data_IF_542603364247
#
_entry.id   IF_542603364247
#
_cell.length_a   1.000
_cell.length_b   1.000
_cell.length_c   1.000
_cell.angle_alpha   90.00
_cell.angle_beta   90.00
_cell.angle_gamma   90.00
#
_symmetry.space_group_name_H-M   'P 1'
#
loop_
_entity.id
_entity.type
_entity.pdbx_description
1 polymer ?
#
# COMPACT_ATOMS: atom_id res chain seq x y z
N UNK A 1 48.46 12.12 -53.64
CA UNK A 1 47.94 12.60 -52.50
C UNK A 1 46.92 11.53 -52.77
N UNK A 2 46.66 10.68 -51.73
CA UNK A 2 45.39 9.99 -51.24
C UNK A 2 44.68 9.98 -50.34
N UNK A 3 43.15 10.44 -50.75
CA UNK A 3 42.48 11.06 -49.76
C UNK A 3 41.87 9.15 -48.74
N UNK A 4 42.44 9.65 -47.61
CA UNK A 4 42.13 8.96 -46.20
C UNK A 4 40.63 8.82 -45.73
N UNK A 5 39.78 7.89 -46.11
CA UNK A 5 38.71 7.39 -45.70
C UNK A 5 38.89 7.60 -44.53
N UNK A 6 37.80 8.21 -43.41
CA UNK A 6 37.39 8.10 -41.68
C UNK A 6 36.41 7.51 -41.71
N UNK A 7 36.40 6.02 -41.49
CA UNK A 7 35.57 5.06 -41.76
C UNK A 7 35.19 5.04 -39.92
N UNK A 8 34.23 5.97 -39.48
CA UNK A 8 33.29 5.49 -38.40
C UNK A 8 32.18 4.65 -38.21
N UNK A 9 32.75 3.42 -37.88
CA UNK A 9 31.67 2.31 -37.74
C UNK A 9 31.01 3.03 -36.10
N UNK A 10 30.37 3.54 -35.92
CA UNK A 10 29.60 3.56 -34.97
C UNK A 10 29.03 2.07 -34.40
N UNK A 11 29.44 1.58 -33.05
CA UNK A 11 29.39 0.54 -32.51
C UNK A 11 28.07 0.25 -31.96
N UNK A 12 27.01 -0.99 -32.50
CA UNK A 12 26.07 -1.16 -32.58
C UNK A 12 25.47 -1.09 -30.86
N UNK A 13 26.16 -1.46 -29.93
CA UNK A 13 26.83 -1.34 -29.08
C UNK A 13 26.08 0.76 -28.12
N UNK A 14 26.91 0.95 -28.61
CA UNK A 14 26.80 2.63 -28.44
C UNK A 14 25.48 3.74 -28.46
N UNK A 15 25.29 3.08 -30.51
CA UNK A 15 23.79 3.12 -30.55
C UNK A 15 22.82 2.83 -29.63
N UNK A 16 22.67 1.32 -28.75
CA UNK A 16 21.90 0.90 -28.47
C UNK A 16 22.18 1.80 -26.67
N UNK A 17 22.64 1.97 -26.54
CA UNK A 17 23.42 2.68 -24.82
C UNK A 17 22.99 4.19 -25.05
N UNK A 18 22.53 5.13 -26.66
CA UNK A 18 22.56 5.92 -26.91
C UNK A 18 21.08 6.33 -26.83
N UNK A 19 20.57 5.25 -27.30
CA UNK A 19 18.76 4.74 -27.21
C UNK A 19 18.10 4.74 -26.06
N UNK A 20 18.91 3.97 -25.37
CA UNK A 20 18.32 3.60 -23.81
C UNK A 20 18.23 5.07 -23.09
N UNK A 21 19.38 5.61 -23.10
CA UNK A 21 19.72 6.98 -22.17
C UNK A 21 18.50 8.01 -22.95
N UNK A 22 18.26 8.12 -24.30
CA UNK A 22 17.72 9.13 -25.35
C UNK A 22 16.14 8.44 -24.43
N UNK A 23 15.77 7.26 -24.03
CA UNK A 23 14.17 6.55 -23.94
C UNK A 23 13.95 7.30 -22.23
N UNK A 24 15.35 6.91 -21.72
CA UNK A 24 15.08 7.24 -20.04
C UNK A 24 14.81 9.01 -20.09
N UNK A 25 15.82 9.79 -21.01
CA UNK A 25 15.68 11.39 -20.52
C UNK A 25 14.04 11.37 -21.81
N UNK A 26 13.80 10.93 -22.26
CA UNK A 26 12.43 11.17 -23.14
C UNK A 26 11.25 10.91 -22.17
N UNK A 27 11.59 10.09 -21.24
CA UNK A 27 10.75 9.90 -20.28
C UNK A 27 9.83 10.98 -19.27
N UNK A 28 10.62 12.42 -19.47
CA UNK A 28 10.59 12.90 -18.23
C UNK A 28 9.09 13.89 -18.59
N UNK A 29 7.87 13.49 -18.18
CA UNK A 29 6.64 14.40 -17.97
C UNK A 29 6.93 15.41 -17.86
N UNK A 30 7.09 16.55 -17.97
CA UNK A 30 7.65 18.25 -16.95
C UNK A 30 5.95 18.42 -17.11
N UNK A 31 6.18 18.65 -15.55
CA UNK A 31 4.03 19.18 -14.96
C UNK A 31 4.71 20.21 -14.07
N UNK A 32 3.59 21.37 -14.22
CA UNK A 32 3.81 22.45 -13.41
C UNK A 32 3.53 21.48 -11.59
N UNK A 33 4.70 22.32 -10.58
CA UNK A 33 4.07 21.88 -9.59
C UNK A 33 3.40 22.54 -8.56
N UNK A 34 2.79 21.94 -7.82
CA UNK A 34 0.89 22.72 -7.84
C UNK A 34 1.51 23.38 -6.98
N UNK A 35 2.11 23.16 -5.47
CA UNK A 35 1.96 24.21 -4.60
C UNK A 35 3.32 25.51 -4.98
N UNK A 36 4.30 25.23 -5.96
CA UNK A 36 5.50 26.10 -6.38
C UNK A 36 4.77 27.10 -7.65
N UNK A 37 3.56 25.84 -8.55
CA UNK A 37 3.84 27.02 -9.31
C UNK A 37 4.92 26.85 -10.78
N UNK A 38 5.72 26.02 -10.60
CA UNK A 38 7.15 25.78 -11.39
C UNK A 38 7.00 25.08 -12.11
N UNK A 39 7.45 24.95 -13.44
CA UNK A 39 7.98 23.46 -13.95
C UNK A 39 9.00 22.52 -13.19
N UNK A 40 8.38 21.41 -13.30
CA UNK A 40 9.19 20.40 -12.19
C UNK A 40 9.40 18.96 -13.51
N UNK A 41 10.49 18.45 -13.58
CA UNK A 41 10.75 17.21 -14.27
C UNK A 41 10.88 16.40 -13.59
N UNK A 42 10.83 16.32 -12.29
CA UNK A 42 11.60 15.42 -11.00
C UNK A 42 10.01 14.21 -10.93
N UNK A 43 9.28 14.00 -11.49
CA UNK A 43 8.32 12.75 -11.40
C UNK A 43 8.27 12.11 -12.70
N UNK A 44 7.64 10.59 -12.13
CA UNK A 44 7.37 9.51 -12.75
C UNK A 44 6.51 9.49 -13.63
N UNK A 45 5.38 9.84 -13.14
CA UNK A 45 3.70 10.46 -14.07
C UNK A 45 3.52 11.56 -14.26
N UNK A 46 2.56 11.31 -15.35
CA UNK A 46 1.62 12.79 -15.88
C UNK A 46 0.58 13.07 -14.49
N UNK A 47 -0.33 13.94 -14.95
CA UNK A 47 -1.05 14.54 -13.84
C UNK A 47 -2.38 13.52 -14.06
N UNK A 48 -2.96 13.12 -15.43
CA UNK A 48 -3.78 12.09 -15.88
C UNK A 48 -3.25 10.53 -15.53
N UNK A 49 -1.92 10.34 -15.65
CA UNK A 49 -1.59 8.89 -15.18
C UNK A 49 -1.81 8.59 -13.95
N UNK A 50 -1.30 9.72 -12.96
CA UNK A 50 -1.71 9.63 -11.59
C UNK A 50 -2.58 9.70 -11.35
N UNK A 51 -3.99 10.03 -11.79
CA UNK A 51 -5.79 9.77 -11.56
C UNK A 51 -5.98 8.56 -11.76
N UNK A 52 -5.44 7.80 -13.14
CA UNK A 52 -5.74 6.47 -13.49
C UNK A 52 -4.53 5.60 -12.50
N UNK A 53 -3.87 5.94 -11.91
CA UNK A 53 -2.92 4.61 -11.16
C UNK A 53 -3.78 4.38 -9.87
N UNK A 54 -4.03 5.69 -9.83
CA UNK A 54 -4.83 5.85 -7.88
C UNK A 54 -6.52 4.88 -8.13
N UNK A 55 -7.08 5.10 -8.94
CA UNK A 55 -8.41 4.09 -9.18
C UNK A 55 -8.18 3.07 -9.61
N UNK A 56 -6.94 2.50 -10.42
CA UNK A 56 -6.96 1.37 -10.33
C UNK A 56 -6.04 0.92 -9.12
N UNK A 57 -5.18 1.22 -8.17
CA UNK A 57 -4.97 0.57 -6.91
C UNK A 57 -6.21 0.92 -5.72
N UNK A 58 -7.06 1.49 -6.02
CA UNK A 58 -7.87 2.00 -4.99
C UNK A 58 -9.13 0.61 -4.85
N UNK A 59 -9.58 -0.05 -5.90
CA UNK A 59 -9.76 -1.39 -6.06
C UNK A 59 -9.03 -2.55 -4.98
N UNK A 60 -7.55 -2.77 -5.68
CA UNK A 60 -6.76 -3.28 -4.58
C UNK A 60 -6.58 -3.33 -3.28
N UNK A 61 -6.72 -1.62 -3.07
CA UNK A 61 -6.72 -1.83 -1.45
C UNK A 61 -7.80 -1.87 -0.74
N UNK A 62 -9.12 -1.36 -1.37
CA UNK A 62 -9.86 -2.11 -0.54
C UNK A 62 -10.39 -3.67 -0.43
N UNK A 63 -10.00 -4.14 -1.66
CA UNK A 63 -9.89 -6.08 -1.60
C UNK A 63 -8.90 -6.40 -0.58
N UNK A 64 -7.98 -5.59 -0.75
CA UNK A 64 -6.68 -6.19 0.75
C UNK A 64 -7.12 -5.76 2.18
N UNK A 65 -8.13 -4.73 2.17
CA UNK A 65 -8.17 -4.33 3.94
C UNK A 65 -9.63 -4.08 4.02
N UNK A 66 -10.36 -4.26 3.02
CA UNK A 66 -11.77 -4.00 3.55
C UNK A 66 -12.38 -2.39 3.69
N UNK A 67 -13.73 -2.15 3.51
CA UNK A 67 -13.97 -0.73 4.34
C UNK A 67 -15.20 -0.83 5.26
N UNK A 68 -14.07 -0.05 6.47
CA UNK A 68 -15.08 -0.23 7.32
C UNK A 68 -16.49 0.08 7.64
N UNK A 69 -17.35 -1.11 7.62
CA UNK A 69 -18.87 -1.15 7.86
C UNK A 69 -19.10 -0.07 8.88
N UNK A 70 -19.02 1.60 9.35
CA UNK A 70 -19.91 1.62 9.44
C UNK A 70 -20.45 3.47 8.27
N UNK A 71 -21.23 3.21 8.04
CA UNK A 71 -21.54 4.78 7.19
C UNK A 71 -21.53 5.94 7.88
N UNK A 72 -21.89 6.23 9.09
CA UNK A 72 -21.54 7.43 9.88
C UNK A 72 -20.00 7.99 10.33
N UNK A 73 -19.44 6.73 10.36
CA UNK A 73 -17.66 7.24 10.72
C UNK A 73 -17.14 7.61 8.76
N UNK A 74 -17.98 6.38 7.95
CA UNK A 74 -17.35 6.71 6.62
C UNK A 74 -17.66 8.31 6.36
N UNK A 75 -18.74 8.72 6.56
CA UNK A 75 -19.24 10.15 5.94
C UNK A 75 -18.48 11.36 6.60
N UNK A 76 -18.27 10.69 8.25
CA UNK A 76 -17.57 11.81 8.93
C UNK A 76 -16.38 12.31 8.13
N UNK A 77 -15.24 11.18 7.91
CA UNK A 77 -14.09 11.38 7.61
C UNK A 77 -14.23 11.91 6.97
N UNK A 78 -14.72 11.32 5.45
CA UNK A 78 -15.25 12.25 4.29
C UNK A 78 -15.73 13.53 4.27
N UNK A 79 -16.69 13.73 4.80
CA UNK A 79 -16.72 15.22 4.94
C UNK A 79 -15.83 16.72 5.48
N UNK A 80 -14.92 16.20 6.12
CA UNK A 80 -13.79 16.07 7.47
C UNK A 80 -12.77 16.24 6.05
N UNK A 81 -12.45 15.23 5.19
CA UNK A 81 -11.20 15.13 4.53
C UNK A 81 -11.67 16.61 3.04
N UNK A 82 -12.86 16.78 2.24
CA UNK A 82 -13.55 17.32 1.77
C UNK A 82 -13.77 18.74 1.91
N UNK A 83 -13.93 18.97 3.14
CA UNK A 83 -13.36 20.59 3.75
C UNK A 83 -12.19 20.95 3.77
N UNK A 84 -11.08 20.15 3.62
CA UNK A 84 -9.68 20.06 4.12
C UNK A 84 -9.28 20.31 2.55
N UNK A 85 -9.90 19.58 1.60
CA UNK A 85 -9.17 19.17 0.25
C UNK A 85 -9.97 20.83 -0.19
N UNK A 86 -11.01 21.61 0.02
CA UNK A 86 -11.27 22.76 -0.30
C UNK A 86 -10.32 23.46 -0.19
N UNK A 87 -9.52 23.40 0.64
CA UNK A 87 -8.68 24.71 0.98
C UNK A 87 -7.87 24.83 0.37
N UNK A 88 -7.25 23.25 0.25
CA UNK A 88 -5.62 23.36 -0.66
C UNK A 88 -5.45 23.86 -1.71
N UNK A 89 -3.62 23.21 -2.27
CA UNK A 89 -3.52 24.38 -3.45
C UNK A 89 -4.01 23.65 -4.68
N UNK A 90 -4.80 22.49 -4.64
CA UNK A 90 -5.37 22.10 -5.67
C UNK A 90 -6.68 23.06 -5.84
N UNK A 91 -7.03 23.46 -4.83
CA UNK A 91 -7.98 24.43 -5.23
C UNK A 91 -8.24 25.90 -5.17
N UNK A 92 -6.89 26.30 -5.25
CA UNK A 92 -6.63 27.58 -5.34
C UNK A 92 -6.05 28.47 -6.67
N UNK A 93 -6.87 29.03 -7.38
CA UNK A 93 -7.08 29.55 -8.60
C UNK A 93 -6.13 30.18 -9.56
N UNK A 94 -4.47 29.22 -9.50
CA UNK A 94 -3.95 29.72 -10.16
C UNK A 94 -2.79 28.29 -10.65
N UNK A 95 -3.97 27.15 -9.96
CA UNK A 95 -2.88 25.41 -10.58
C UNK A 95 -3.95 25.18 -12.21
N UNK A 96 -3.07 24.19 -12.58
CA UNK A 96 -3.66 23.56 -14.13
C UNK A 96 -4.93 23.31 -13.79
N UNK A 97 -6.00 23.19 -14.33
CA UNK A 97 -7.43 22.63 -14.74
C UNK A 97 -7.32 21.29 -14.24
N UNK A 98 -6.23 20.81 -14.92
CA UNK A 98 -6.58 18.94 -14.36
C UNK A 98 -6.76 18.77 -12.81
N UNK A 99 -5.57 19.47 -11.84
CA UNK A 99 -5.51 19.76 -10.66
C UNK A 99 -7.02 20.34 -10.13
N UNK A 100 -7.19 21.24 -10.58
CA UNK A 100 -8.15 21.93 -10.13
C UNK A 100 -9.72 21.15 -10.14
N UNK A 101 -9.38 20.39 -11.03
CA UNK A 101 -10.69 19.42 -10.83
C UNK A 101 -10.68 17.66 -10.64
N UNK A 102 -9.49 18.04 -9.83
CA UNK A 102 -9.43 16.50 -9.34
C UNK A 102 -10.03 16.36 -8.00
N UNK A 103 -11.00 14.92 -7.91
CA UNK A 103 -12.04 14.91 -6.91
C UNK A 103 -10.61 14.11 -5.97
N UNK A 104 -10.85 14.61 -4.51
CA UNK A 104 -10.59 13.45 -3.42
C UNK A 104 -11.43 12.86 -3.34
N UNK A 105 -11.26 11.26 -2.67
CA UNK A 105 -11.61 10.67 -1.67
C UNK A 105 -11.54 9.42 -0.85
N UNK A 106 -12.15 9.91 0.59
CA UNK A 106 -11.51 9.28 1.60
C UNK A 106 -12.55 8.40 2.02
N UNK A 107 -11.56 7.66 2.47
CA UNK A 107 -11.72 6.03 2.58
C UNK A 107 -11.70 5.58 4.44
N UNK A 108 -12.78 4.83 4.95
CA UNK A 108 -12.25 4.09 6.58
C UNK A 108 -11.68 2.81 6.10
N UNK A 109 -10.43 2.33 6.42
CA UNK A 109 -10.34 0.64 6.38
C UNK A 109 -10.29 0.15 7.20
N UNK A 110 -10.98 -1.09 7.59
CA UNK A 110 -11.46 -1.85 8.36
C UNK A 110 -9.74 -2.96 8.65
N UNK A 111 -9.28 -2.05 9.30
CA UNK A 111 -7.56 -2.73 9.73
C UNK A 111 -7.45 -1.96 11.31
N UNK A 112 -6.94 -2.94 12.11
CA UNK A 112 -7.10 -2.36 13.34
C UNK A 112 -5.42 -1.92 13.37
N UNK A 113 -4.32 -1.73 12.63
CA UNK A 113 -2.99 -1.08 12.31
C UNK A 113 -3.28 0.46 12.47
N UNK A 114 -2.47 0.88 12.81
CA UNK A 114 -2.23 3.09 13.33
C UNK A 114 -1.87 2.94 12.47
N UNK A 115 -2.81 3.42 10.99
CA UNK A 115 -2.23 4.22 9.81
C UNK A 115 -2.90 5.04 8.78
N UNK A 116 -2.41 5.68 8.13
CA UNK A 116 -2.75 6.78 7.27
C UNK A 116 -2.22 6.95 5.53
N UNK A 117 -2.55 6.90 4.80
CA UNK A 117 -1.70 6.62 3.64
C UNK A 117 -2.65 7.46 2.32
N UNK A 118 -1.81 8.05 1.62
CA UNK A 118 -2.60 8.78 0.11
C UNK A 118 -1.72 7.63 -0.88
N UNK A 119 -2.49 7.64 -1.90
CA UNK A 119 -2.52 7.39 -3.11
C UNK A 119 -2.17 8.20 -4.20
N UNK A 120 -1.19 8.38 -5.52
CA UNK A 120 -1.50 9.35 -6.54
C UNK A 120 -3.28 9.29 -6.94
N UNK A 121 -3.74 10.86 -7.40
CA UNK A 121 -5.24 10.88 -7.72
C UNK A 121 -5.81 11.32 -6.70
N UNK A 122 -5.61 12.03 -5.73
CA UNK A 122 -6.39 11.96 -4.43
C UNK A 122 -7.11 11.07 -3.73
N UNK A 123 -6.55 9.58 -3.81
CA UNK A 123 -7.25 8.90 -2.87
C UNK A 123 -6.73 8.98 -2.03
N UNK A 124 -7.40 9.09 -0.72
CA UNK A 124 -6.85 8.89 0.77
C UNK A 124 -7.46 8.39 1.84
N UNK A 125 -6.81 7.47 2.64
CA UNK A 125 -7.24 6.47 3.48
C UNK A 125 -6.77 6.60 4.91
N UNK A 126 -7.39 6.19 6.03
CA UNK A 126 -7.36 5.84 7.45
C UNK A 126 -8.29 4.80 7.86
N UNK A 127 -7.33 3.88 8.62
CA UNK A 127 -7.61 2.83 9.44
C UNK A 127 -9.03 3.04 10.45
N UNK A 128 -9.31 2.32 10.78
CA UNK A 128 -10.03 2.20 12.16
C UNK A 128 -9.26 2.19 13.03
N UNK A 129 -8.27 1.57 13.04
CA UNK A 129 -6.98 1.41 14.13
C UNK A 129 -6.86 3.11 14.41
N UNK A 130 -6.58 3.90 13.29
CA UNK A 130 -5.84 4.96 13.45
C UNK A 130 -6.91 6.16 14.07
N UNK A 131 -8.21 5.89 13.84
CA UNK A 131 -9.46 6.85 14.25
C UNK A 131 -9.50 6.67 15.99
N UNK A 132 -9.11 5.28 16.47
CA UNK A 132 -8.93 5.02 17.89
C UNK A 132 -7.77 5.34 18.65
N UNK A 133 -6.94 5.94 18.00
CA UNK A 133 -5.58 6.45 19.02
C UNK A 133 -5.74 8.15 19.00
N UNK A 134 -6.72 8.65 17.93
CA UNK A 134 -6.93 10.30 17.67
C UNK A 134 -8.12 10.47 19.14
N UNK A 135 -7.39 11.79 19.75
CA UNK A 135 -8.26 12.05 20.66
C UNK A 135 -9.50 13.25 20.82
N UNK A 136 -9.10 14.03 19.26
CA UNK A 136 -10.16 14.98 18.91
C UNK A 136 -10.06 15.09 17.15
N UNK A 137 -10.89 15.80 17.07
CA UNK A 137 -10.77 16.52 15.26
C UNK A 137 -9.92 16.97 14.78
N UNK A 138 -9.49 17.85 15.52
CA UNK A 138 -8.29 18.65 14.96
C UNK A 138 -6.94 17.83 14.99
N UNK A 139 -6.87 16.64 15.48
CA UNK A 139 -5.72 15.84 15.32
C UNK A 139 -6.00 15.36 13.77
N UNK A 140 -7.21 14.97 13.39
CA UNK A 140 -7.50 13.81 12.50
C UNK A 140 -7.47 14.77 11.35
N UNK A 141 -7.73 16.31 11.38
CA UNK A 141 -7.73 17.03 10.48
C UNK A 141 -6.58 17.62 9.73
N UNK A 142 -5.60 17.34 11.23
CA UNK A 142 -4.38 17.84 10.35
C UNK A 142 -3.22 16.22 9.65
N UNK A 143 -3.67 15.04 10.42
CA UNK A 143 -3.64 14.01 9.66
C UNK A 143 -4.23 14.01 7.85
N UNK A 144 -5.39 14.22 7.81
CA UNK A 144 -5.85 14.02 6.83
C UNK A 144 -5.20 15.29 5.78
N UNK A 145 -5.02 16.49 6.10
CA UNK A 145 -4.79 17.20 6.04
C UNK A 145 -2.83 16.97 5.15
N UNK A 146 -2.22 16.23 6.13
CA UNK A 146 -1.25 15.71 5.95
C UNK A 146 -0.93 14.81 4.68
N UNK A 147 -1.63 13.94 4.69
CA UNK A 147 -2.28 13.01 3.25
C UNK A 147 -2.20 13.75 2.10
N UNK A 148 -3.38 14.68 2.20
CA UNK A 148 -3.58 15.83 0.89
C UNK A 148 -2.40 16.23 0.66
N UNK A 149 -1.29 16.72 1.70
CA UNK A 149 -0.12 17.15 1.32
C UNK A 149 0.78 16.22 0.62
N UNK A 150 0.39 15.06 0.83
CA UNK A 150 1.45 13.85 0.04
C UNK A 150 1.03 13.99 -1.58
N UNK A 151 -0.78 14.07 -1.60
CA UNK A 151 -1.01 14.31 -2.74
C UNK A 151 -0.63 15.44 -3.84
N UNK A 152 -0.90 16.46 -3.01
CA UNK A 152 -0.57 18.25 -3.90
C UNK A 152 1.04 17.78 -4.29
N UNK A 153 1.83 17.57 -3.44
CA UNK A 153 2.81 17.25 -3.45
C UNK A 153 3.82 16.54 -4.34
N UNK A 154 2.42 15.45 -4.93
CA UNK A 154 3.09 14.56 -5.68
C UNK A 154 4.10 13.38 -5.26
N UNK A 155 4.30 13.59 -3.77
CA UNK A 155 5.42 12.65 -3.48
C UNK A 155 5.26 11.44 -3.60
N UNK A 156 4.14 10.41 -4.02
CA UNK A 156 4.34 9.48 -4.65
C UNK A 156 5.30 9.06 -6.46
N UNK A 157 4.59 10.08 -6.98
CA UNK A 157 5.39 10.55 -8.38
C UNK A 157 6.89 10.50 -8.16
N UNK A 158 7.30 11.13 -7.56
CA UNK A 158 8.78 11.96 -7.17
C UNK A 158 9.42 11.01 -6.42
N UNK A 159 8.98 10.22 -5.36
CA UNK A 159 9.33 8.76 -4.93
C UNK A 159 9.61 7.56 -5.75
N UNK A 160 8.58 7.05 -6.54
CA UNK A 160 8.52 6.04 -7.45
C UNK A 160 9.81 6.69 -8.45
N UNK A 161 9.63 7.94 -9.03
CA UNK A 161 11.12 8.37 -9.84
C UNK A 161 12.47 8.26 -9.35
N UNK A 162 12.22 8.45 -8.07
CA UNK A 162 13.88 8.16 -7.31
C UNK A 162 14.26 6.94 -7.01
N UNK A 163 13.06 6.10 -6.98
CA UNK A 163 13.40 4.30 -7.31
C UNK A 163 13.70 3.93 -8.68
N UNK A 164 13.02 3.94 -9.61
CA UNK A 164 13.15 4.03 -10.69
C UNK A 164 14.74 4.45 -10.79
N UNK A 165 15.21 5.53 -10.99
CA UNK A 165 16.67 5.67 -11.31
C UNK A 165 17.20 5.13 -10.14
N UNK A 166 17.26 5.02 -9.39
CA UNK A 166 18.16 4.09 -8.30
C UNK A 166 18.46 2.32 -8.84
N UNK A 167 17.38 1.74 -9.79
CA UNK A 167 17.57 0.41 -9.52
C UNK A 167 18.06 0.88 -11.16
N UNK A 168 18.28 2.22 -12.15
CA UNK A 168 18.61 2.02 -13.49
C UNK A 168 19.96 2.24 -13.13
N UNK A 169 20.12 2.78 -11.89
CA UNK A 169 21.96 3.73 -11.58
C UNK A 169 23.00 1.90 -11.04
N UNK A 170 21.92 1.13 -10.37
CA UNK A 170 22.55 -0.31 -9.84
C UNK A 170 22.62 -1.65 -11.08
N UNK A 171 21.42 -1.34 -11.79
CA UNK A 171 21.66 -2.08 -13.13
C UNK A 171 23.09 -1.58 -13.94
N UNK A 172 23.20 -0.33 -14.51
CA UNK A 172 24.58 -0.41 -15.05
C UNK A 172 25.86 -0.36 -14.34
N UNK A 173 25.81 -0.08 -12.53
CA UNK A 173 26.97 -0.54 -12.09
C UNK A 173 26.72 -2.14 -12.21
N UNK A 174 25.62 -3.17 -12.02
CA UNK A 174 26.32 -4.08 -12.20
C UNK A 174 26.55 -5.12 -13.40
N UNK A 175 25.77 -4.30 -14.59
CA UNK A 175 27.25 -5.02 -15.84
C UNK A 175 28.51 -4.15 -16.11
N UNK A 176 28.79 -3.63 -14.74
CA UNK A 176 30.08 -3.70 -14.73
C UNK A 176 31.07 -3.98 -13.42
N UNK A 177 30.08 -5.21 -12.42
CA UNK A 177 30.66 -6.09 -11.78
C UNK A 177 29.62 -7.57 -11.83
N UNK A 178 30.29 -8.98 -11.37
CA UNK A 178 29.24 -9.81 -11.69
C UNK A 178 29.03 -9.88 -10.43
N UNK A 179 28.39 -9.12 -9.32
CA UNK A 179 28.05 -9.21 -7.91
C UNK A 179 26.12 -9.64 -7.95
N UNK A 180 26.12 -11.17 -7.39
CA UNK A 180 24.72 -11.74 -7.56
C UNK A 180 24.05 -10.84 -6.80
N UNK A 181 22.35 -10.56 -7.07
CA UNK A 181 21.71 -10.60 -6.29
C UNK A 181 20.77 -11.65 -4.95
N UNK A 182 21.46 -11.79 -3.87
CA UNK A 182 20.83 -12.48 -2.47
C UNK A 182 19.80 -11.50 -2.15
N UNK A 183 18.76 -11.83 -2.71
CA UNK A 183 17.07 -11.80 -2.03
C UNK A 183 16.30 -12.35 -1.83
N UNK A 184 15.40 -12.56 -1.04
CA UNK A 184 14.34 -13.01 -0.31
C UNK A 184 13.21 -13.75 -0.90
N UNK A 185 13.06 -14.51 -1.50
CA UNK A 185 12.18 -15.12 -2.37
C UNK A 185 10.82 -14.84 -1.95
N UNK A 186 10.32 -14.86 -0.14
CA UNK A 186 9.61 -14.59 -0.02
C UNK A 186 8.74 -13.19 0.31
N UNK A 187 9.57 -12.39 0.54
CA UNK A 187 9.35 -10.86 -0.12
C UNK A 187 8.41 -10.83 -1.56
N UNK A 188 9.12 -11.38 -2.62
CA UNK A 188 8.66 -11.21 -3.78
C UNK A 188 7.45 -12.15 -4.70
N UNK A 189 6.95 -12.98 -3.36
CA UNK A 189 5.93 -13.45 -3.96
C UNK A 189 4.85 -13.21 -3.31
N UNK A 190 4.83 -12.62 -2.45
CA UNK A 190 3.90 -11.59 -1.39
C UNK A 190 3.59 -10.19 -2.68
N UNK A 191 4.28 -9.73 -3.66
CA UNK A 191 4.80 -8.82 -4.52
C UNK A 191 4.10 -9.15 -5.69
N UNK A 192 3.15 -10.39 -5.64
CA UNK A 192 2.99 -10.78 -6.66
C UNK A 192 1.92 -9.86 -7.43
N UNK A 193 2.07 -8.60 -7.30
CA UNK A 193 1.25 -8.16 -8.36
C UNK A 193 0.75 -6.71 -8.52
N UNK A 194 0.38 -6.20 -8.12
CA UNK A 194 -0.51 -4.68 -8.52
C UNK A 194 0.74 -3.53 -8.10
N UNK A 195 1.16 -2.49 -9.43
CA UNK A 195 1.61 -1.17 -8.59
C UNK A 195 0.98 -0.68 -7.34
N UNK A 196 -0.52 -1.05 -6.72
CA UNK A 196 -0.73 -0.55 -5.65
C UNK A 196 -0.63 -1.03 -4.55
N UNK A 197 0.50 -2.10 -4.47
CA UNK A 197 1.59 -2.81 -3.52
C UNK A 197 2.26 -2.05 -2.88
N UNK A 198 3.16 -1.71 -4.45
CA UNK A 198 4.42 -1.26 -4.36
C UNK A 198 4.20 0.20 -3.90
N UNK A 199 2.79 0.90 -4.05
CA UNK A 199 2.68 2.39 -3.46
C UNK A 199 2.37 2.59 -1.93
N UNK A 200 2.20 1.98 -2.04
CA UNK A 200 1.63 1.53 0.09
C UNK A 200 3.46 1.46 0.73
N UNK A 201 4.27 0.99 -0.15
CA UNK A 201 5.36 0.91 0.89
C UNK A 201 6.46 1.70 0.66
N UNK A 202 5.66 2.54 -0.48
CA UNK A 202 6.39 4.12 -1.21
C UNK A 202 7.20 4.49 0.61
N UNK A 203 8.72 4.86 0.31
CA UNK A 203 8.85 5.29 1.89
C UNK A 203 8.95 6.67 1.22
N UNK A 204 8.84 8.13 2.14
CA UNK A 204 8.59 9.14 1.43
C UNK A 204 10.30 9.57 2.07
N UNK A 205 11.15 10.75 1.34
CA UNK A 205 12.00 11.22 2.04
C UNK A 205 11.69 12.48 3.23
N UNK A 206 12.41 12.66 3.79
CA UNK A 206 12.18 13.67 5.01
C UNK A 206 12.09 15.01 4.76
N UNK A 207 12.49 15.99 3.41
CA UNK A 207 11.72 16.62 2.84
C UNK A 207 10.18 16.74 2.05
N UNK A 208 9.91 15.16 1.92
CA UNK A 208 8.55 15.16 1.32
C UNK A 208 7.66 15.19 3.01
N UNK A 209 7.97 14.49 4.05
CA UNK A 209 7.09 15.03 4.90
C UNK A 209 7.49 15.83 5.91
N UNK A 210 8.24 17.02 5.81
CA UNK A 210 8.27 18.30 6.04
C UNK A 210 7.49 18.86 5.35
N UNK A 211 7.38 18.88 3.59
CA UNK A 211 6.37 19.16 3.30
C UNK A 211 4.98 19.23 3.50
N UNK A 212 4.55 17.74 3.50
CA UNK A 212 3.58 17.28 3.95
C UNK A 212 2.96 17.74 5.37
N UNK A 213 3.46 17.68 6.32
CA UNK A 213 3.38 18.23 8.04
C UNK A 213 3.14 19.66 7.65
N UNK A 214 4.41 20.64 6.79
CA UNK A 214 3.80 22.02 6.69
C UNK A 214 2.88 22.02 5.93
N UNK A 215 1.91 21.50 4.96
CA UNK A 215 0.78 21.43 4.18
C UNK A 215 -0.65 21.48 5.17
N UNK A 216 -0.39 19.74 6.07
CA UNK A 216 -1.32 19.54 6.73
C UNK A 216 -2.07 20.23 7.96
N UNK A 217 -0.55 21.10 8.80
CA UNK A 217 -0.82 22.11 9.53
C UNK A 217 -1.54 23.49 8.98
N UNK A 218 -1.55 24.11 7.55
CA UNK A 218 -1.76 25.42 7.02
C UNK A 218 -3.39 24.58 6.54
N UNK A 219 -3.22 23.38 5.84
CA UNK A 219 -4.94 23.16 5.73
C UNK A 219 -5.84 22.99 7.08
N UNK A 220 -5.55 22.23 8.04
CA UNK A 220 -6.50 22.09 9.25
C UNK A 220 -6.34 23.90 9.53
N UNK A 221 -5.25 24.83 10.08
CA UNK A 221 -5.31 26.23 10.39
C UNK A 221 -6.15 27.27 9.13
N UNK A 222 -6.50 27.25 7.86
CA UNK A 222 -7.28 27.61 7.13
C UNK A 222 -8.69 27.28 7.52
N UNK A 223 -8.99 25.77 8.01
CA UNK A 223 -10.45 25.31 8.31
C UNK A 223 -10.65 25.86 9.14
N UNK A 224 -10.10 26.33 10.08
CA UNK A 224 -10.13 26.77 11.77
C UNK A 224 -10.05 25.22 12.98
N UNK A 225 -8.86 24.73 12.74
CA UNK A 225 -8.59 23.45 13.65
C UNK A 225 -7.49 24.15 14.16
N UNK A 226 -7.43 24.10 15.83
CA UNK A 226 -6.37 24.28 16.67
C UNK A 226 -4.94 22.85 16.13
N UNK A 227 -4.49 23.33 14.95
CA UNK A 227 -3.09 22.45 14.47
C UNK A 227 -2.51 21.93 15.22
N UNK A 228 -2.02 22.40 16.73
CA UNK A 228 -1.33 22.50 17.73
C UNK A 228 -1.88 21.32 18.51
N UNK A 229 -3.01 20.83 18.50
CA UNK A 229 -3.14 19.16 19.16
C UNK A 229 -2.87 18.21 18.20
N UNK A 230 -2.21 18.25 16.92
CA UNK A 230 -1.44 17.18 16.43
C UNK A 230 -0.30 17.24 16.78
N UNK A 231 0.47 17.97 17.76
CA UNK A 231 1.83 17.37 18.43
C UNK A 231 1.75 16.33 18.90
N UNK A 232 0.64 16.40 19.87
CA UNK A 232 0.39 15.58 21.10
C UNK A 232 -0.08 14.19 20.32
N UNK A 233 -0.46 13.70 19.41
CA UNK A 233 -0.91 12.78 18.31
C UNK A 233 0.58 11.97 17.73
N UNK A 234 1.38 12.99 17.68
CA UNK A 234 2.87 12.57 17.17
C UNK A 234 3.83 12.14 18.62
N UNK A 235 4.07 12.83 19.68
CA UNK A 235 4.24 12.49 20.83
C UNK A 235 4.10 11.17 21.34
N UNK A 236 2.43 10.45 21.01
CA UNK A 236 2.15 9.69 21.84
C UNK A 236 2.45 8.47 20.72
N UNK A 237 2.65 8.37 19.28
CA UNK A 237 3.19 7.71 18.19
C UNK A 237 4.65 7.40 18.66
N UNK A 238 5.01 8.31 19.07
CA UNK A 238 6.88 8.42 19.51
C UNK A 238 6.89 7.33 20.47
N UNK A 239 6.30 7.52 21.35
CA UNK A 239 6.59 7.03 22.96
C UNK A 239 6.16 5.33 23.02
N UNK A 240 4.58 5.01 22.01
CA UNK A 240 4.49 3.64 21.44
C UNK A 240 5.21 3.08 20.66
N UNK A 241 6.16 3.66 19.84
CA UNK A 241 6.78 3.22 19.00
C UNK A 241 8.46 2.36 20.68
N UNK A 242 8.94 3.35 21.16
CA UNK A 242 9.69 3.47 22.14
C UNK A 242 9.29 1.88 23.09
N UNK A 243 8.13 2.06 23.71
CA UNK A 243 7.70 1.11 24.70
C UNK A 243 7.36 -0.44 24.09
N UNK A 244 7.26 -0.41 22.69
CA UNK A 244 6.88 -1.60 21.93
C UNK A 244 7.82 -1.92 21.81
N UNK A 245 9.04 -1.76 21.46
CA UNK A 245 10.22 -2.54 21.38
C UNK A 245 10.79 -3.00 19.63
N UNK A 246 10.25 -3.47 19.48
CA UNK A 246 9.67 -4.63 18.33
C UNK A 246 9.39 -4.09 16.64
N UNK A 247 8.11 -2.74 16.87
CA UNK A 247 7.62 -2.79 15.49
C UNK A 247 7.25 -1.66 15.67
N UNK A 248 7.71 -0.31 14.80
CA UNK A 248 6.70 1.22 14.73
C UNK A 248 5.42 0.43 14.20
N UNK A 249 4.91 1.51 14.70
CA UNK A 249 3.54 1.89 14.33
C UNK A 249 3.95 1.99 12.62
N UNK A 250 3.02 1.56 12.40
CA UNK A 250 2.53 1.48 10.55
C UNK A 250 2.50 2.66 10.13
N UNK A 251 2.32 3.52 10.81
CA UNK A 251 2.49 5.09 10.21
C UNK A 251 3.93 5.59 10.58
N UNK A 252 4.64 5.36 11.39
CA UNK A 252 6.22 5.81 11.29
C UNK A 252 6.78 5.07 10.56
N UNK A 253 6.08 3.98 10.13
CA UNK A 253 7.52 2.81 8.97
C UNK A 253 6.92 3.79 7.57
N UNK A 254 6.01 4.22 7.53
CA UNK A 254 5.52 4.69 6.72
C UNK A 254 5.81 6.40 5.70
N UNK A 255 5.78 6.96 7.57
CA UNK A 255 6.18 8.66 7.07
C UNK A 255 7.21 8.50 8.70
N UNK A 256 8.48 8.48 8.30
CA UNK A 256 9.66 8.47 8.85
C UNK A 256 9.86 9.75 9.80
N UNK A 257 9.92 9.79 11.07
CA UNK A 257 10.32 11.39 11.74
C UNK A 257 11.11 12.26 10.61
N UNK A 258 10.85 13.24 9.85
CA UNK A 258 12.08 13.94 9.75
C UNK A 258 13.18 14.65 10.79
N UNK A 259 12.47 14.65 11.96
CA UNK A 259 13.18 15.14 13.54
C UNK A 259 11.91 15.44 14.61
N UNK A 260 12.52 16.33 15.05
CA UNK A 260 11.21 16.78 16.44
C UNK A 260 10.10 17.41 15.70
N UNK A 261 9.47 16.07 14.71
CA UNK A 261 8.16 16.51 14.23
C UNK A 261 7.07 17.12 15.16
N UNK A 262 7.14 16.67 16.76
CA UNK A 262 6.39 17.08 17.64
C UNK A 262 6.22 18.45 17.50
N UNK A 263 7.88 19.27 17.90
CA UNK A 263 7.79 20.85 18.38
C UNK A 263 7.78 21.42 16.95
N UNK A 264 8.20 20.61 15.68
CA UNK A 264 8.13 21.38 14.84
C UNK A 264 6.84 21.59 14.02
N UNK A 265 5.31 20.69 14.21
CA UNK A 265 4.10 21.20 14.29
C UNK A 265 3.65 22.02 14.92
N UNK A 266 4.04 22.16 16.60
CA UNK A 266 4.24 23.07 17.29
C UNK A 266 4.32 24.46 17.13
N UNK A 267 5.76 24.88 16.37
CA UNK A 267 6.08 26.29 16.05
C UNK A 267 5.41 26.70 14.64
N UNK A 268 5.21 25.63 13.35
CA UNK A 268 4.39 25.54 12.52
C UNK A 268 2.84 26.23 12.67
N UNK A 269 2.04 25.42 13.78
CA UNK A 269 1.19 26.15 14.00
C UNK A 269 0.86 27.57 14.04
N UNK A 270 1.91 27.75 15.14
CA UNK A 270 2.08 29.12 15.81
C UNK A 270 2.38 30.42 15.04
N UNK A 271 2.60 29.86 13.85
CA UNK A 271 2.77 31.33 12.47
C UNK A 271 1.20 31.47 11.55
N UNK A 272 0.04 30.60 12.20
CA UNK A 272 -1.14 31.26 11.26
C UNK A 272 -2.31 31.17 12.61
N UNK A 273 -1.36 31.65 14.20
CA UNK A 273 -2.62 32.18 14.93
C UNK A 273 -2.97 33.35 15.04
N UNK A 274 -2.69 34.47 13.35
CA UNK A 274 -2.65 35.73 13.62
C UNK A 274 -3.54 35.50 12.45
N UNK A 275 -3.84 34.85 11.56
CA UNK A 275 -4.51 34.96 10.03
C UNK A 275 -6.08 34.01 10.23
N UNK A 276 -5.29 33.22 11.11
CA UNK A 276 -6.86 31.98 11.38
C UNK A 276 -7.34 31.72 12.90
N UNK A 277 -8.61 31.42 13.00
CA UNK A 277 -9.07 31.76 14.52
C UNK A 277 -8.41 30.59 15.19
N UNK A 278 -8.20 29.59 14.60
CA UNK A 278 -7.57 28.39 14.95
C UNK A 278 -8.52 27.36 16.62
N UNK A 279 -9.99 27.53 16.41
CA UNK A 279 -10.72 27.25 17.68
C UNK A 279 -11.30 26.30 17.71
N UNK A 280 -11.50 25.15 16.67
CA UNK A 280 -12.09 24.27 16.58
C UNK A 280 -11.32 22.95 16.66
N UNK A 281 -11.26 22.32 18.02
CA UNK A 281 -10.61 21.03 18.58
C UNK A 281 -11.37 19.90 18.50
N UNK A 282 -12.91 20.05 18.80
CA UNK A 282 -14.12 18.90 18.31
C UNK A 282 -13.52 17.53 18.86
N UNK A 283 -13.29 17.63 20.10
CA UNK A 283 -13.17 16.50 20.89
C UNK A 283 -14.27 15.77 20.72
N UNK A 284 -15.95 16.14 21.64
CA UNK A 284 -17.38 15.22 21.24
C UNK A 284 -17.30 15.03 19.51
N UNK A 285 -16.74 15.72 18.71
CA UNK A 285 -17.50 15.46 17.84
C UNK A 285 -16.84 14.37 17.08
N UNK A 286 -15.06 13.80 17.44
CA UNK A 286 -14.69 12.98 16.43
C UNK A 286 -15.13 11.28 17.62
N UNK A 287 -15.20 11.83 19.26
CA UNK A 287 -15.88 10.68 19.70
C UNK A 287 -17.20 9.84 19.56
N UNK A 288 -18.48 10.94 18.83
CA UNK A 288 -19.41 10.21 18.99
C UNK A 288 -19.73 9.52 17.30
N UNK A 289 -18.22 9.82 16.40
CA UNK A 289 -18.11 9.21 15.36
C UNK A 289 -17.41 8.08 15.55
N UNK A 290 -16.62 7.65 16.39
CA UNK A 290 -15.56 6.65 16.54
C UNK A 290 -16.72 5.64 17.72
N UNK A 291 -17.69 5.89 18.55
CA UNK A 291 -18.14 5.54 19.30
C UNK A 291 -18.64 3.87 19.16
N UNK A 292 -18.19 2.98 20.09
CA UNK A 292 -18.47 1.49 19.48
C UNK A 292 -17.81 0.73 18.11
N UNK A 293 -16.64 1.87 17.88
CA UNK A 293 -15.22 1.13 16.80
C UNK A 293 -14.75 -0.18 17.26
N UNK A 294 -14.85 -1.29 16.15
CA UNK A 294 -13.55 -2.20 17.03
C UNK A 294 -12.14 -2.08 17.13
N UNK A 295 -11.86 -1.95 18.55
CA UNK A 295 -10.44 -1.53 18.34
C UNK A 295 -10.10 -3.29 18.59
N UNK A 296 -8.60 -3.26 17.67
CA UNK A 296 -7.35 -4.61 17.77
C UNK A 296 -8.31 -5.34 16.61
N UNK A 297 -7.99 -6.30 16.12
CA UNK A 297 -8.65 -7.51 15.53
C UNK A 297 -10.11 -7.22 15.26
N UNK A 298 -11.12 -7.69 14.67
CA UNK A 298 -12.28 -8.04 14.93
C UNK A 298 -12.09 -9.95 14.69
N UNK A 299 -12.93 -10.02 16.07
CA UNK A 299 -13.05 -11.81 16.03
C UNK A 299 -13.83 -12.00 15.03
N UNK A 300 -14.70 -11.09 14.48
CA UNK A 300 -15.92 -11.82 13.64
C UNK A 300 -15.16 -11.96 11.87
N UNK A 301 -14.32 -11.27 11.58
CA UNK A 301 -13.41 -11.51 10.40
C UNK A 301 -12.32 -13.05 10.60
N UNK A 302 -12.29 -13.62 11.96
CA UNK A 302 -11.44 -14.62 11.97
C UNK A 302 -10.60 -13.79 13.24
N UNK A 303 -10.45 -15.34 13.76
CA UNK A 303 -8.92 -15.37 14.83
C UNK A 303 -8.47 -16.41 14.85
N UNK A 304 -7.05 -16.48 15.67
CA UNK A 304 -6.54 -17.81 16.11
C UNK A 304 -6.67 -18.03 17.85
N UNK A 305 -6.98 -19.28 18.15
CA UNK A 305 -6.96 -19.76 19.75
C UNK A 305 -6.72 -21.32 19.34
N UNK A 306 -6.11 -21.18 20.66
CA UNK A 306 -5.01 -22.57 20.74
C UNK A 306 -4.20 -23.17 19.14
N UNK A 307 -3.93 -22.49 18.16
CA UNK A 307 -3.36 -23.17 17.33
C UNK A 307 -4.54 -23.14 15.91
N UNK A 308 -5.73 -22.90 16.20
CA UNK A 308 -6.61 -23.24 15.39
C UNK A 308 -7.09 -21.76 14.67
N UNK A 309 -7.37 -21.29 13.64
CA UNK A 309 -8.35 -20.07 13.16
C UNK A 309 -9.52 -20.97 12.87
N UNK A 310 -10.38 -19.70 13.39
CA UNK A 310 -11.81 -19.96 13.37
C UNK A 310 -12.53 -18.37 12.87
N UNK A 311 -13.41 -18.45 12.12
CA UNK A 311 -14.15 -17.70 11.05
C UNK A 311 -15.27 -17.64 11.81
N UNK A 312 -16.06 -16.97 12.70
CA UNK A 312 -17.38 -17.23 13.14
C UNK A 312 -18.53 -16.85 11.79
N UNK A 313 -18.09 -15.84 11.36
CA UNK A 313 -19.23 -15.83 10.28
C UNK A 313 -19.35 -16.51 8.94
N UNK A 314 -18.49 -17.30 8.57
CA UNK A 314 -18.36 -18.22 7.71
C UNK A 314 -18.23 -19.25 8.00
N UNK A 315 -18.15 -20.06 9.43
CA UNK A 315 -18.49 -21.28 10.05
C UNK A 315 -17.57 -22.10 9.89
N UNK A 316 -15.69 -21.82 10.01
CA UNK A 316 -15.38 -22.82 9.37
C UNK A 316 -13.99 -22.38 10.71
N UNK A 317 -13.16 -23.92 10.48
CA UNK A 317 -11.65 -23.40 11.47
C UNK A 317 -10.99 -24.35 10.86
N UNK A 318 -9.48 -24.13 11.00
CA UNK A 318 -8.62 -25.07 10.53
C UNK A 318 -7.66 -24.97 11.64
N UNK A 319 -6.38 -25.92 11.31
CA UNK A 319 -5.26 -25.84 12.62
C UNK A 319 -4.13 -25.16 11.83
N UNK A 320 -3.81 -23.96 12.55
CA UNK A 320 -2.55 -23.11 11.95
C UNK A 320 -1.29 -23.92 12.17
N UNK A 321 -0.34 -24.45 11.60
CA UNK A 321 0.44 -25.35 11.80
C UNK A 321 1.81 -24.14 12.51
N UNK A 322 2.47 -25.05 13.12
CA UNK A 322 3.24 -25.24 14.09
C UNK A 322 4.30 -24.24 13.37
N UNK A 323 4.29 -23.14 14.50
CA UNK A 323 5.36 -22.15 13.70
C UNK A 323 5.00 -20.97 12.49
N UNK A 324 4.16 -20.91 12.62
CA UNK A 324 3.80 -20.27 11.28
C UNK A 324 2.51 -19.45 12.45
N UNK A 325 2.90 -18.31 11.42
CA UNK A 325 2.49 -16.51 11.77
C UNK A 325 1.04 -16.42 10.70
N UNK A 326 -0.18 -16.39 11.27
CA UNK A 326 -1.25 -15.71 10.61
C UNK A 326 -1.26 -14.90 10.12
N UNK A 327 -1.59 -14.28 9.31
CA UNK A 327 -2.90 -12.54 8.68
C UNK A 327 -3.47 -13.11 7.79
N UNK A 328 -4.28 -12.04 8.72
CA UNK A 328 -5.79 -12.18 8.05
C UNK A 328 -6.22 -11.36 7.62
N UNK A 329 -6.58 -11.26 6.32
CA UNK A 329 -6.79 -10.46 5.29
C UNK A 329 -8.23 -10.61 5.22
N UNK A 330 -9.35 -9.39 4.49
CA UNK A 330 -10.75 -9.69 4.37
C UNK A 330 -10.96 -10.83 3.15
N UNK A 331 -10.18 -11.20 1.91
CA UNK A 331 -10.21 -12.00 1.02
C UNK A 331 -10.00 -12.76 1.41
N UNK A 332 -8.58 -13.01 2.23
CA UNK A 332 -7.73 -14.59 2.38
C UNK A 332 -7.04 -14.31 3.74
N UNK A 333 -6.99 -15.89 4.01
CA UNK A 333 -6.16 -15.82 5.64
C UNK A 333 -4.63 -16.37 5.11
N UNK A 334 -3.46 -15.80 5.24
CA UNK A 334 -1.94 -16.50 4.89
C UNK A 334 -1.53 -17.28 5.74
N UNK A 335 -0.86 -17.45 5.44
CA UNK A 335 0.23 -18.28 6.78
C UNK A 335 1.66 -18.26 6.37
N UNK A 336 2.75 -18.36 7.16
CA UNK A 336 3.65 -17.87 6.39
C UNK A 336 5.08 -18.37 8.12
N UNK A 337 5.71 -19.02 7.68
CA UNK A 337 6.99 -19.31 8.91
C UNK A 337 7.51 -18.56 9.00
N UNK A 338 8.56 -18.66 9.91
CA UNK A 338 9.54 -17.46 9.99
C UNK A 338 10.78 -17.31 8.95
N UNK A 339 11.01 -18.46 8.73
CA UNK A 339 12.13 -18.60 7.32
C UNK A 339 11.27 -17.99 5.92
N UNK A 340 10.21 -18.31 5.84
CA UNK A 340 9.71 -17.38 4.83
C UNK A 340 9.47 -18.69 3.64
N UNK A 341 9.83 -19.53 3.52
CA UNK A 341 10.09 -20.70 2.67
C UNK A 341 8.71 -21.28 1.64
N UNK A 342 7.61 -21.39 2.78
CA UNK A 342 6.30 -21.78 2.10
C UNK A 342 5.14 -20.46 2.11
N UNK A 343 4.94 -20.62 1.90
CA UNK A 343 3.62 -19.55 2.05
C UNK A 343 2.36 -20.26 2.05
N UNK A 344 1.73 -20.81 3.19
CA UNK A 344 -0.28 -21.36 2.89
C UNK A 344 -1.10 -19.73 2.91
N UNK A 345 -2.27 -20.43 2.02
CA UNK A 345 -3.52 -19.25 2.20
C UNK A 345 -4.92 -19.88 1.59
N UNK A 346 -5.57 -19.56 2.32
CA UNK A 346 -6.96 -20.03 2.24
C UNK A 346 -7.77 -18.63 1.24
N UNK A 347 -8.07 -18.90 0.51
CA UNK A 347 -9.21 -17.84 -0.49
C UNK A 347 -10.67 -18.36 -0.58
N UNK A 348 -11.93 -17.89 -0.55
CA UNK A 348 -12.88 -18.46 -1.23
C UNK A 348 -12.98 -17.84 -2.80
N UNK A 349 -12.92 -18.95 -3.56
CA UNK A 349 -13.52 -18.97 -4.95
C UNK A 349 -14.93 -18.49 -5.09
N UNK A 350 -15.28 -17.22 -5.60
CA UNK A 350 -16.59 -16.77 -5.73
C UNK A 350 -16.74 -17.12 -7.20
N UNK A 351 -15.65 -17.45 -8.24
CA UNK A 351 -15.89 -17.45 -9.70
C UNK A 351 -16.79 -18.94 -9.93
N UNK A 352 -15.61 -20.19 -9.76
CA UNK A 352 -16.14 -21.42 -9.68
C UNK A 352 -17.51 -22.10 -8.79
N UNK A 353 -18.15 -22.61 -9.49
CA UNK A 353 -19.45 -23.03 -8.58
C UNK A 353 -19.23 -24.52 -7.98
N UNK A 354 -17.62 -25.26 -8.24
CA UNK A 354 -17.34 -26.69 -7.84
C UNK A 354 -16.21 -26.81 -7.70
N UNK A 355 -15.11 -27.56 -6.80
CA UNK A 355 -13.87 -27.61 -6.68
C UNK A 355 -12.98 -28.41 -7.74
N UNK A 356 -14.42 -29.10 -8.39
CA UNK A 356 -13.96 -29.49 -9.79
C UNK A 356 -13.54 -28.41 -10.73
N UNK A 357 -14.42 -27.05 -10.73
CA UNK A 357 -14.53 -26.18 -12.09
C UNK A 357 -13.62 -25.66 -11.67
N UNK A 358 -13.04 -25.12 -10.40
CA UNK A 358 -11.91 -24.36 -10.33
C UNK A 358 -10.94 -24.95 -10.33
N UNK A 359 -10.55 -26.24 -9.95
CA UNK A 359 -9.13 -27.23 -10.40
C UNK A 359 -9.19 -27.48 -11.90
N UNK A 360 -10.53 -26.94 -12.75
CA UNK A 360 -10.11 -27.19 -14.20
C UNK A 360 -9.54 -25.80 -14.73
N UNK A 361 -10.41 -24.84 -14.14
CA UNK A 361 -9.88 -23.79 -14.33
C UNK A 361 -8.10 -23.01 -14.07
N UNK A 362 -7.36 -23.91 -13.15
CA UNK A 362 -6.37 -23.16 -12.61
C UNK A 362 -5.45 -24.17 -13.45
N UNK A 363 -6.27 -25.76 -13.91
CA UNK A 363 -5.13 -26.39 -14.79
C UNK A 363 -4.70 -25.81 -16.20
N UNK A 364 -5.83 -24.75 -16.48
CA UNK A 364 -5.90 -24.14 -17.86
C UNK A 364 -5.05 -23.02 -18.01
N UNK A 365 -3.93 -22.66 -16.60
CA UNK A 365 -3.48 -21.51 -17.00
C UNK A 365 -2.53 -21.88 -17.85
N UNK A 366 -1.93 -20.65 -18.48
CA UNK A 366 -0.74 -20.72 -19.12
C UNK A 366 0.72 -20.51 -17.89
N UNK A 367 1.56 -20.92 -18.29
CA UNK A 367 3.08 -21.09 -17.52
C UNK A 367 2.84 -22.41 -16.34
N UNK A 368 1.67 -23.16 -16.21
CA UNK A 368 1.82 -24.09 -15.47
C UNK A 368 2.12 -25.37 -15.93
N UNK A 369 3.00 -26.73 -15.01
CA UNK A 369 2.86 -27.91 -15.48
C UNK A 369 2.65 -28.81 -14.39
N UNK A 370 1.75 -29.23 -15.07
CA UNK A 370 0.85 -30.30 -13.55
C UNK A 370 1.49 -31.53 -13.65
N UNK A 371 2.01 -31.71 -12.22
CA UNK A 371 2.64 -32.45 -12.02
C UNK A 371 1.47 -33.92 -11.13
N UNK A 372 0.58 -33.74 -10.78
CA UNK A 372 -0.43 -34.19 -10.31
C UNK A 372 -1.66 -33.48 -9.90
N UNK A 373 -2.83 -34.50 -9.97
CA UNK A 373 -4.12 -34.20 -9.57
C UNK A 373 -4.63 -35.10 -9.07
N UNK A 374 -6.04 -35.40 -8.62
CA UNK A 374 -6.88 -35.95 -8.14
C UNK A 374 -7.97 -35.60 -7.20
N UNK A 375 -8.93 -36.45 -6.95
CA UNK A 375 -10.34 -36.06 -5.95
C UNK A 375 -9.59 -36.87 -4.25
N UNK A 376 -10.27 -35.70 -3.15
CA UNK A 376 -10.61 -36.07 -2.02
C UNK A 376 -11.21 -35.71 -1.36
N UNK A 377 -10.85 -36.14 0.21
CA UNK A 377 -12.30 -35.28 1.30
C UNK A 377 -11.51 -34.34 1.97
N UNK A 378 -11.99 -33.34 2.55
CA UNK A 378 -11.36 -33.06 3.34
C UNK A 378 -12.63 -32.01 4.36
N UNK A 379 -12.25 -32.73 5.37
CA UNK A 379 -13.53 -32.48 6.87
C UNK A 379 -14.72 -33.18 6.14
N UNK A 380 -14.62 -34.50 5.51
CA UNK A 380 -15.74 -35.12 5.04
C UNK A 380 -16.34 -34.23 3.65
N UNK A 381 -15.59 -33.14 3.08
CA UNK A 381 -16.77 -32.53 1.89
C UNK A 381 -15.77 -32.56 0.66
N UNK A 382 -16.33 -32.53 -0.25
CA UNK A 382 -15.56 -33.20 -1.91
C UNK A 382 -14.64 -32.34 -1.79
N UNK A 383 -13.08 -33.06 -2.17
CA UNK A 383 -12.51 -31.90 -2.57
C UNK A 383 -11.66 -32.58 -3.73
N UNK A 384 -10.69 -31.53 -4.08
CA UNK A 384 -10.12 -31.92 -5.72
C UNK A 384 -8.21 -31.17 -5.42
N UNK A 385 -7.28 -31.49 -5.56
CA UNK A 385 -6.03 -31.10 -5.43
C UNK A 385 -5.34 -31.19 -6.77
N UNK A 386 -4.60 -30.05 -6.67
CA UNK A 386 -3.83 -29.84 -8.32
C UNK A 386 -2.28 -29.94 -7.50
N UNK A 387 -1.38 -30.10 -7.65
CA UNK A 387 -0.13 -30.16 -7.87
C UNK A 387 0.68 -29.48 -8.79
N UNK A 388 1.28 -28.24 -9.26
CA UNK A 388 1.54 -28.26 -11.00
C UNK A 388 3.25 -27.32 -10.25
N UNK A 389 3.79 -27.20 -10.99
CA UNK A 389 5.20 -26.14 -11.65
C UNK A 389 5.07 -25.12 -12.11
N UNK A 390 5.26 -23.95 -11.36
CA UNK A 390 5.69 -22.77 -12.25
C UNK A 390 6.75 -21.97 -12.35
N UNK A 391 6.84 -21.43 -12.78
CA UNK A 391 8.17 -20.46 -13.19
C UNK A 391 8.24 -19.12 -12.60
N UNK A 392 8.88 -18.18 -12.14
CA UNK A 392 8.97 -16.60 -11.58
C UNK A 392 9.51 -15.92 -12.47
N UNK A 393 9.27 -14.68 -12.12
CA UNK A 393 9.84 -13.69 -13.35
C UNK A 393 11.65 -13.48 -12.98
N UNK A 394 11.85 -14.39 -12.48
CA UNK A 394 13.33 -14.34 -12.34
C UNK A 394 13.51 -15.76 -12.78
N UNK A 395 12.79 -16.79 -12.94
CA UNK A 395 13.52 -18.29 -13.86
C UNK A 395 13.43 -19.12 -12.67
N UNK A 396 12.91 -18.90 -11.41
CA UNK A 396 13.23 -20.14 -10.50
C UNK A 396 11.68 -20.96 -10.99
N UNK A 397 12.00 -22.04 -10.38
CA UNK A 397 10.86 -22.99 -10.36
C UNK A 397 10.39 -23.00 -8.66
N UNK A 398 9.12 -22.88 -8.66
CA UNK A 398 8.08 -22.88 -7.82
C UNK A 398 7.12 -23.97 -7.56
N UNK A 399 6.52 -24.44 -6.96
CA UNK A 399 6.09 -25.87 -6.83
C UNK A 399 4.48 -25.31 -6.08
N UNK A 400 3.39 -25.62 -6.64
CA UNK A 400 1.89 -24.99 -6.09
C UNK A 400 1.18 -26.23 -5.75
N UNK A 401 0.75 -26.65 -4.36
CA UNK A 401 -0.37 -27.42 -4.38
C UNK A 401 -1.34 -26.68 -4.02
N UNK A 402 -2.66 -26.95 -4.39
CA UNK A 402 -4.45 -26.23 -4.30
C UNK A 402 -4.98 -27.13 -3.93
N UNK A 403 -5.82 -27.18 -2.63
CA UNK A 403 -7.00 -28.00 -2.38
C UNK A 403 -8.02 -26.94 -2.69
N UNK A 404 -9.36 -27.64 -3.73
CA UNK A 404 -10.51 -27.39 -3.67
C UNK A 404 -11.63 -27.95 -3.02
N UNK A 405 -12.07 -27.22 -1.83
CA UNK A 405 -13.40 -27.98 -1.12
C UNK A 405 -14.60 -26.99 -1.81
N UNK A 406 -15.51 -28.07 -1.76
CA UNK A 406 -16.98 -27.83 -1.77
C UNK A 406 -17.43 -27.83 -0.61
N UNK A 407 -17.53 -26.27 -0.10
CA UNK A 407 -18.64 -26.61 1.11
C UNK A 407 -19.26 -24.95 1.30
N UNK A 408 -21.30 -25.36 1.34
CA UNK A 408 -22.04 -25.09 0.92
C UNK A 408 -22.55 -24.09 -0.52
N UNK A 409 -22.46 -23.01 -0.69
CA UNK A 409 -22.28 -22.54 -2.16
C UNK A 409 -21.01 -22.15 -2.57
N UNK A 410 -20.01 -22.59 -1.85
CA UNK A 410 -18.94 -21.99 -2.35
C UNK A 410 -17.73 -22.91 -2.17
N UNK A 411 -16.36 -22.42 -3.02
CA UNK A 411 -15.46 -23.33 -3.06
C UNK A 411 -14.31 -22.44 -2.19
N UNK A 412 -14.22 -22.97 -1.34
CA UNK A 412 -12.80 -22.79 -0.70
C UNK A 412 -11.28 -23.41 -1.44
N UNK A 413 -10.25 -22.73 -1.65
CA UNK A 413 -9.49 -23.34 -1.71
C UNK A 413 -8.05 -22.97 -0.77
N UNK A 414 -7.43 -23.83 -0.47
CA UNK A 414 -6.50 -24.05 0.65
C UNK A 414 -5.27 -24.46 -0.68
N UNK A 415 -4.12 -22.99 -0.59
CA UNK A 415 -2.59 -23.26 -1.04
C UNK A 415 -1.75 -23.26 -0.43
N UNK A 416 -0.86 -24.11 -0.75
CA UNK A 416 0.74 -24.03 -0.54
C UNK A 416 1.78 -23.91 -1.68
N UNK A 417 2.57 -22.99 -1.50
CA UNK A 417 3.27 -22.24 -1.98
C UNK A 417 4.60 -22.44 -1.74
N UNK A 418 5.87 -23.32 -2.67
CA UNK A 418 7.57 -22.64 -2.30
C UNK A 418 8.08 -23.17 -3.11
N UNK A 419 9.60 -22.71 -2.93
CA UNK A 419 10.07 -23.50 -4.06
C UNK A 419 10.41 -25.04 -4.64
N UNK A 420 10.36 -25.36 -5.72
CA UNK A 420 10.39 -26.85 -6.33
C UNK A 420 11.28 -27.97 -4.66
N UNK A 421 12.41 -27.08 -4.61
CA UNK A 421 13.53 -27.38 -3.29
C UNK A 421 13.14 -27.86 -2.09
N UNK A 422 12.43 -26.83 -1.55
CA UNK A 422 11.28 -27.05 -0.40
C UNK A 422 10.31 -27.75 -0.44
N UNK A 423 9.60 -28.19 -1.23
CA UNK A 423 8.53 -28.47 -1.48
C UNK A 423 8.40 -29.44 -0.11
N UNK A 424 9.57 -30.50 -0.47
CA UNK A 424 9.14 -31.79 -0.13
C UNK A 424 9.31 -32.17 2.01
N UNK A 425 9.88 -30.67 2.63
CA UNK A 425 10.21 -30.15 4.05
C UNK A 425 9.18 -29.90 4.51
N UNK A 426 7.79 -29.55 3.68
CA UNK A 426 6.47 -28.82 4.08
C UNK A 426 5.51 -29.61 3.35
#
# INVERSE_FOLDING_TARGET
MSPTYFNSRMNVRHLAIALIVGAILAGCASSLNPISGRKSYGFAWSPSEEIQIGREADGSIVAQYGLYDNEITARYVDSLGQALASVSHFSRGDVSPIWANMDFYFRVLDSPVVNAFALPGGYVYVTRGLLAYLENEAQLAVVLGHEIGHVVGRHGSKATRKQQFGMGALILGALGSQAVFGGNAAENVLDMGSQATQLLFLKYGRDAETEADQLGVEYAAMSNYDAAQASAFFGSLKRMAEESGQSLPSLLSSHPDPGDREEYIRQRAARYTADYAMNKVRQGSLLRHVEGLVYGEDPRQGYVDNGMFHHPQMKFSFPVPNGFTTINQPTRVVMVPQNQEVILYLEVDYKSKTAREAAETFVAQEGLTVVESGMGQSAGFSARYVIADGTDDKGNVLRVRVHYIDFDEVVFSFTGLSSKAAYSSY
#
